data_IF_625857898687
#
_entry.id   IF_625857898687
#
_cell.length_a   1.000
_cell.length_b   1.000
_cell.length_c   1.000
_cell.angle_alpha   90.00
_cell.angle_beta   90.00
_cell.angle_gamma   90.00
#
_symmetry.space_group_name_H-M   'P 1'
#
loop_
_entity.id
_entity.type
_entity.pdbx_description
1 polymer ?
#
# COMPACT_ATOMS: atom_id res chain seq x y z
N UNK A 1 -52.57 46.77 32.57
CA UNK A 1 -51.00 46.89 31.93
C UNK A 1 -50.39 45.26 32.02
N UNK A 2 -50.83 45.17 30.30
CA UNK A 2 -50.28 43.64 30.11
C UNK A 2 -48.70 43.50 29.43
N UNK A 3 -47.38 43.45 30.32
CA UNK A 3 -46.51 43.12 29.58
C UNK A 3 -46.22 41.61 28.52
N UNK A 4 -46.42 42.15 27.04
CA UNK A 4 -45.81 40.96 26.14
C UNK A 4 -44.39 40.80 26.19
N UNK A 5 -44.63 39.51 26.35
CA UNK A 5 -43.16 38.90 26.38
C UNK A 5 -42.83 38.01 25.11
N UNK A 6 -41.83 38.98 24.26
CA UNK A 6 -41.57 38.53 22.97
C UNK A 6 -40.21 37.45 23.52
N UNK A 7 -40.70 36.09 22.63
CA UNK A 7 -39.73 35.24 22.89
C UNK A 7 -38.71 34.99 21.36
N UNK A 8 -37.60 35.36 21.26
CA UNK A 8 -36.92 35.34 19.93
C UNK A 8 -36.23 33.70 20.07
N UNK A 9 -36.93 32.93 19.58
CA UNK A 9 -36.62 31.61 19.20
C UNK A 9 -34.69 31.85 17.72
N UNK A 10 -33.56 31.46 18.61
CA UNK A 10 -32.81 31.52 17.64
C UNK A 10 -32.69 30.14 17.16
N UNK A 11 -32.64 29.70 15.42
CA UNK A 11 -32.53 28.59 15.14
C UNK A 11 -31.22 28.71 14.82
N UNK A 12 -30.39 27.80 15.19
CA UNK A 12 -28.97 27.26 15.29
C UNK A 12 -29.35 26.66 14.21
N UNK A 13 -28.51 26.60 13.02
CA UNK A 13 -28.52 25.71 11.43
C UNK A 13 -26.65 24.94 11.64
N UNK A 14 -27.43 24.00 11.75
CA UNK A 14 -25.86 22.78 12.01
C UNK A 14 -25.75 22.53 10.64
N UNK A 15 -24.84 23.55 10.07
CA UNK A 15 -24.23 23.24 8.78
C UNK A 15 -23.45 21.65 8.73
N UNK A 16 -24.23 20.47 8.33
CA UNK A 16 -23.62 19.31 7.91
C UNK A 16 -22.75 19.71 6.97
N UNK A 17 -21.45 19.59 7.70
CA UNK A 17 -19.87 19.49 6.28
C UNK A 17 -20.18 18.30 5.52
N UNK A 18 -20.77 17.70 4.79
CA UNK A 18 -20.40 16.45 4.36
C UNK A 18 -19.32 16.55 3.50
N UNK A 19 -17.95 16.16 4.17
CA UNK A 19 -16.64 16.10 3.34
C UNK A 19 -16.98 14.61 3.11
N UNK A 20 -16.87 14.85 1.56
CA UNK A 20 -17.08 13.81 0.83
C UNK A 20 -15.91 12.99 0.45
N UNK A 21 -15.92 11.92 0.99
CA UNK A 21 -15.32 10.63 1.29
C UNK A 21 -15.01 10.26 0.25
N UNK A 22 -13.44 10.49 0.05
CA UNK A 22 -12.91 9.40 -1.64
C UNK A 22 -12.96 8.54 -1.87
N UNK A 23 -14.04 8.34 -2.94
CA UNK A 23 -14.08 7.40 -3.49
C UNK A 23 -13.53 6.14 -3.83
N UNK A 24 -13.23 5.06 -2.82
CA UNK A 24 -11.87 4.01 -2.94
C UNK A 24 -12.55 2.83 -3.53
N UNK A 25 -11.70 1.90 -4.14
CA UNK A 25 -11.71 0.56 -4.75
C UNK A 25 -10.71 -0.06 -3.99
N UNK A 26 -10.89 -0.86 -3.11
CA UNK A 26 -10.04 -1.86 -2.69
C UNK A 26 -10.23 -2.93 -3.85
N UNK A 27 -8.65 -3.10 -4.70
CA UNK A 27 -8.19 -4.07 -5.37
C UNK A 27 -8.10 -5.77 -4.57
N UNK A 28 -7.02 -5.77 -3.82
CA UNK A 28 -6.83 -6.88 -2.90
C UNK A 28 -7.08 -6.69 -1.59
N UNK A 29 -7.92 -7.56 -0.59
CA UNK A 29 -8.14 -7.91 0.45
C UNK A 29 -7.43 -9.03 1.36
N UNK A 30 -7.21 -9.96 0.45
CA UNK A 30 -6.39 -11.15 1.11
C UNK A 30 -7.46 -11.82 2.21
N UNK A 31 -8.81 -12.07 1.94
CA UNK A 31 -9.79 -12.45 2.60
C UNK A 31 -9.98 -14.18 2.83
N UNK A 32 -9.46 -14.27 1.53
CA UNK A 32 -9.75 -16.09 1.29
C UNK A 32 -8.26 -16.91 1.02
N UNK A 33 -7.66 -16.47 0.06
CA UNK A 33 -6.75 -16.59 -0.47
C UNK A 33 -5.29 -15.56 -1.13
N UNK A 34 -4.49 -15.77 -1.81
CA UNK A 34 -3.75 -14.83 -2.45
C UNK A 34 -3.69 -13.89 -3.15
N UNK A 35 -5.02 -14.21 -3.85
CA UNK A 35 -5.53 -13.42 -4.79
C UNK A 35 -4.53 -13.12 -6.62
N UNK A 36 -3.86 -14.21 -6.96
CA UNK A 36 -2.71 -14.12 -7.57
C UNK A 36 -1.65 -13.58 -7.04
N UNK A 37 -1.47 -13.10 -6.22
CA UNK A 37 -0.08 -12.10 -5.27
C UNK A 37 0.93 -13.33 -5.47
N UNK A 38 2.30 -13.17 -5.51
CA UNK A 38 3.21 -14.57 -5.55
C UNK A 38 4.74 -13.50 -5.27
N UNK A 39 6.08 -14.63 -4.90
CA UNK A 39 6.73 -14.46 -4.69
C UNK A 39 7.72 -14.88 -6.38
N UNK A 40 7.55 -13.48 -7.01
CA UNK A 40 8.19 -13.96 -8.66
C UNK A 40 9.35 -14.87 -8.34
N UNK A 41 9.33 -15.60 -9.54
CA UNK A 41 10.24 -16.47 -10.25
C UNK A 41 11.93 -15.95 -10.30
N UNK A 42 11.85 -14.73 -10.97
CA UNK A 42 12.80 -13.82 -11.13
C UNK A 42 13.58 -13.36 -9.59
N UNK A 43 13.04 -12.98 -8.99
CA UNK A 43 13.21 -12.68 -7.58
C UNK A 43 14.25 -13.61 -6.43
N UNK A 44 13.33 -14.98 -6.76
CA UNK A 44 14.45 -15.91 -6.11
C UNK A 44 15.23 -16.43 -6.36
N UNK A 45 15.44 -15.61 -8.01
CA UNK A 45 17.30 -16.18 -8.26
C UNK A 45 18.40 -14.81 -7.94
N UNK A 46 17.93 -13.72 -7.50
CA UNK A 46 18.46 -12.81 -6.47
C UNK A 46 18.87 -13.11 -5.32
N UNK A 47 20.51 -12.87 -5.17
CA UNK A 47 20.94 -13.75 -4.03
C UNK A 47 20.84 -12.33 -3.26
N UNK A 48 20.15 -10.98 -3.23
CA UNK A 48 19.72 -10.01 -2.02
C UNK A 48 18.35 -9.97 -1.69
N UNK A 49 17.51 -11.07 -2.29
CA UNK A 49 16.25 -11.78 -1.97
C UNK A 49 16.07 -12.20 -0.88
N UNK A 50 15.19 -11.87 -0.03
CA UNK A 50 14.83 -12.68 0.98
C UNK A 50 13.51 -13.10 1.74
N UNK A 51 12.72 -13.44 0.88
CA UNK A 51 11.34 -13.39 0.76
C UNK A 51 11.49 -14.89 0.63
N UNK A 52 10.60 -15.72 1.67
CA UNK A 52 10.58 -17.37 1.30
C UNK A 52 9.33 -17.94 1.29
N UNK A 53 8.09 -17.30 2.19
CA UNK A 53 6.62 -18.04 1.70
C UNK A 53 5.81 -17.06 1.27
N UNK A 54 4.96 -17.30 0.70
CA UNK A 54 3.56 -15.91 0.68
C UNK A 54 2.40 -16.93 0.98
N UNK A 55 1.21 -16.58 1.65
CA UNK A 55 -0.09 -17.15 2.02
C UNK A 55 -0.94 -16.01 2.08
N UNK A 56 -2.23 -16.63 2.16
CA UNK A 56 -3.30 -15.94 2.96
C UNK A 56 -3.32 -16.16 4.10
N UNK A 57 -3.39 -15.07 5.19
CA UNK A 57 -3.45 -15.38 6.96
C UNK A 57 -4.94 -14.98 7.40
N UNK A 58 -4.73 -15.63 8.68
CA UNK A 58 -6.29 -15.17 9.38
C UNK A 58 -5.20 -14.71 10.89
N UNK A 59 -5.92 -14.08 11.13
CA UNK A 59 -6.00 -13.08 12.59
C UNK A 59 -5.18 -12.22 12.64
N UNK A 60 -4.86 -11.41 11.70
CA UNK A 60 -3.91 -10.26 11.29
C UNK A 60 -4.43 -9.58 10.30
N UNK A 61 -4.96 -8.32 10.48
CA UNK A 61 -5.75 -7.81 9.23
C UNK A 61 -5.47 -6.55 9.52
N UNK A 62 -5.39 -5.28 8.68
CA UNK A 62 -6.04 -4.57 8.80
C UNK A 62 -7.30 -3.90 8.16
N UNK A 63 -8.11 -4.69 7.45
CA UNK A 63 -9.73 -4.81 7.14
C UNK A 63 -10.12 -6.08 7.55
N UNK A 64 -11.37 -6.46 7.86
CA UNK A 64 -11.92 -7.89 7.68
C UNK A 64 -11.50 -8.82 8.64
N UNK A 65 -10.64 -10.01 8.14
CA UNK A 65 -9.99 -11.07 9.31
C UNK A 65 -8.78 -11.18 8.10
N UNK A 66 -8.37 -11.57 7.21
CA UNK A 66 -7.08 -11.63 6.14
C UNK A 66 -6.41 -11.07 5.71
N UNK A 67 -5.01 -11.08 5.75
CA UNK A 67 -4.00 -10.36 5.11
C UNK A 67 -3.25 -11.44 4.30
N UNK A 68 -2.20 -10.79 3.85
CA UNK A 68 -1.30 -11.87 2.67
C UNK A 68 0.08 -11.57 3.55
N UNK A 69 0.26 -13.14 4.13
CA UNK A 69 1.38 -13.31 5.22
C UNK A 69 2.55 -13.10 4.00
N UNK A 70 3.82 -12.47 4.19
CA UNK A 70 5.25 -12.69 3.51
C UNK A 70 6.20 -13.20 4.68
N UNK A 71 6.60 -14.60 4.66
CA UNK A 71 8.01 -14.46 5.70
C UNK A 71 8.76 -14.12 4.91
N UNK A 72 9.96 -13.45 5.67
CA UNK A 72 11.26 -13.13 5.12
C UNK A 72 12.24 -13.30 6.06
N UNK A 73 13.54 -13.36 5.57
CA UNK A 73 14.57 -13.32 6.10
C UNK A 73 15.92 -12.88 6.18
N UNK A 74 15.56 -11.46 6.39
CA UNK A 74 16.66 -10.03 6.37
C UNK A 74 18.35 -10.47 7.39
N UNK A 75 19.06 -10.77 6.81
CA UNK A 75 20.49 -11.22 7.38
C UNK A 75 21.31 -10.12 8.13
N UNK A 76 20.72 -8.87 7.96
CA UNK A 76 21.13 -7.54 7.94
C UNK A 76 22.53 -7.10 7.98
N UNK A 77 23.11 -6.15 8.10
CA UNK A 77 24.73 -5.49 7.23
C UNK A 77 24.34 -5.18 6.16
N UNK A 78 23.80 -5.87 5.36
CA UNK A 78 23.67 -5.61 3.67
C UNK A 78 22.30 -5.11 3.23
N UNK A 79 22.31 -4.60 1.73
CA UNK A 79 20.87 -4.06 1.45
C UNK A 79 20.27 -5.21 0.53
N UNK A 80 19.27 -5.82 1.54
CA UNK A 80 18.14 -6.72 1.24
C UNK A 80 16.83 -6.39 1.04
N UNK A 81 15.92 -7.28 0.21
CA UNK A 81 14.57 -6.82 -0.02
C UNK A 81 13.99 -8.41 -0.17
N UNK A 82 12.91 -8.47 0.00
CA UNK A 82 11.24 -9.45 -0.11
C UNK A 82 10.74 -8.49 -1.25
N UNK A 83 10.16 -8.77 -2.35
CA UNK A 83 9.06 -8.47 -2.93
C UNK A 83 8.18 -9.51 -3.03
N UNK A 84 6.47 -8.71 -3.70
CA UNK A 84 5.48 -9.46 -3.95
C UNK A 84 5.02 -8.85 -4.81
N UNK A 85 4.40 -9.86 -5.83
CA UNK A 85 3.55 -8.85 -6.88
C UNK A 85 2.42 -9.96 -7.31
N UNK A 86 1.29 -9.18 -7.97
CA UNK A 86 0.31 -9.47 -8.81
C UNK A 86 0.69 -8.90 -10.40
N UNK A 87 0.07 -10.25 -11.19
CA UNK A 87 0.51 -9.86 -12.82
C UNK A 87 -1.50 -9.48 -13.14
N UNK A 88 -1.85 -8.37 -13.39
CA UNK A 88 -3.36 -8.25 -13.89
C UNK A 88 -3.20 -6.71 -14.64
N UNK A 89 -3.37 -6.87 -15.88
CA UNK A 89 -4.11 -5.82 -16.54
C UNK A 89 -4.94 -4.77 -15.90
N UNK A 90 -4.63 -3.31 -15.73
CA UNK A 90 -5.56 -2.52 -14.81
C UNK A 90 -5.85 -1.30 -15.79
N UNK A 91 -6.82 -0.30 -15.98
CA UNK A 91 -6.88 0.63 -16.38
C UNK A 91 -7.11 1.67 -14.70
N UNK A 92 -5.86 2.44 -14.69
CA UNK A 92 -6.66 3.11 -13.44
C UNK A 92 -6.67 4.65 -13.55
N UNK A 93 -7.17 5.35 -14.55
CA UNK A 93 -7.00 6.47 -15.12
C UNK A 93 -8.29 7.59 -14.24
N UNK A 94 -9.20 7.18 -13.85
CA UNK A 94 -9.64 7.61 -13.00
C UNK A 94 -9.37 7.64 -11.73
N UNK A 95 -8.17 7.32 -11.50
CA UNK A 95 -7.62 7.41 -10.11
C UNK A 95 -6.65 8.00 -9.74
N UNK A 96 -6.89 8.77 -8.27
CA UNK A 96 -5.50 9.75 -7.86
C UNK A 96 -4.33 9.30 -7.27
N UNK A 97 -4.37 7.91 -6.47
CA UNK A 97 -3.51 7.06 -5.91
C UNK A 97 -3.53 6.06 -5.30
N UNK A 98 -2.50 5.13 -5.57
CA UNK A 98 -2.83 3.87 -5.00
C UNK A 98 -2.15 3.83 -3.39
N UNK A 99 -2.34 2.91 -2.80
CA UNK A 99 -2.04 2.51 -1.67
C UNK A 99 -1.71 0.71 -0.95
N UNK A 100 -1.08 0.58 0.16
CA UNK A 100 -1.38 -0.55 0.33
C UNK A 100 -0.96 -0.28 1.76
N UNK A 101 -1.63 -1.36 2.92
CA UNK A 101 -1.21 -1.25 4.71
C UNK A 101 -0.61 -2.31 4.12
N UNK A 102 0.65 -1.92 5.53
CA UNK A 102 1.97 -3.03 5.61
C UNK A 102 2.24 -3.04 7.43
N UNK A 103 1.90 -4.43 8.03
CA UNK A 103 2.25 -4.40 9.76
C UNK A 103 3.54 -6.01 9.28
N UNK A 104 4.32 -5.17 10.53
CA UNK A 104 5.36 -6.34 10.91
C UNK A 104 4.94 -6.46 12.69
N UNK A 105 5.18 -7.50 13.24
CA UNK A 105 5.01 -7.98 14.05
C UNK A 105 5.74 -6.59 15.33
N UNK A 106 5.12 -6.49 16.73
CA UNK A 106 5.61 -5.92 17.78
C UNK A 106 7.32 -5.98 18.00
N UNK A 107 7.54 -7.38 18.18
CA UNK A 107 8.95 -7.71 18.03
C UNK A 107 9.92 -7.47 17.20
N UNK A 108 9.21 -7.15 15.98
CA UNK A 108 10.16 -6.39 14.82
C UNK A 108 11.38 -5.32 14.93
N UNK A 109 11.94 -5.77 14.50
CA UNK A 109 12.84 -4.45 14.60
C UNK A 109 12.66 -3.24 13.43
N UNK A 110 12.92 -1.76 14.34
CA UNK A 110 13.37 -0.37 13.44
C UNK A 110 13.97 -1.09 12.06
N UNK A 111 13.71 -0.26 11.34
CA UNK A 111 14.55 -0.10 9.77
C UNK A 111 13.88 -0.96 8.73
N UNK A 112 13.13 -1.15 8.75
CA UNK A 112 12.42 -1.75 7.37
C UNK A 112 11.66 -1.03 6.61
N UNK A 113 11.84 -0.93 5.80
CA UNK A 113 10.77 -0.06 4.53
C UNK A 113 10.12 -0.89 3.58
N UNK A 114 8.85 -0.15 3.23
CA UNK A 114 8.21 -0.53 2.03
C UNK A 114 8.05 0.53 0.84
N UNK A 115 7.49 -0.24 -0.37
CA UNK A 115 7.15 0.92 -1.00
C UNK A 115 6.44 0.00 -2.53
N UNK A 116 5.62 0.73 -3.18
CA UNK A 116 4.87 0.28 -4.14
C UNK A 116 6.11 0.62 -5.55
N UNK A 117 5.53 -0.52 -6.19
CA UNK A 117 6.29 -0.96 -7.95
C UNK A 117 5.71 -1.07 -8.85
N UNK A 118 5.36 -0.51 -9.88
CA UNK A 118 4.94 -0.65 -11.27
C UNK A 118 5.21 -1.50 -12.36
N UNK A 119 5.26 -1.74 -13.05
CA UNK A 119 5.26 -2.04 -14.40
C UNK A 119 3.82 -1.94 -15.30
N UNK A 120 4.42 -0.85 -15.94
CA UNK A 120 3.58 -0.10 -16.66
C UNK A 120 3.96 -0.22 -18.64
N UNK A 121 3.09 0.09 -19.43
CA UNK A 121 2.53 0.33 -20.66
C UNK A 121 3.55 -0.75 -21.64
N UNK A 122 3.19 -1.17 -22.68
CA UNK A 122 3.56 -1.98 -23.47
C UNK A 122 4.53 -2.41 -23.67
N UNK A 123 5.82 -1.47 -22.85
CA UNK A 123 7.27 -1.68 -23.00
C UNK A 123 7.52 -2.18 -21.58
N UNK A 124 6.85 -2.54 -21.00
CA UNK A 124 6.93 -3.20 -19.52
C UNK A 124 7.92 -2.56 -18.85
N UNK A 125 7.41 -1.12 -18.53
CA UNK A 125 8.60 -0.12 -17.73
C UNK A 125 8.48 -0.20 -16.09
N UNK A 126 9.28 -1.06 -15.55
CA UNK A 126 9.62 -0.83 -14.22
C UNK A 126 9.64 0.52 -13.92
N UNK A 127 8.88 0.26 -12.85
CA UNK A 127 8.90 1.56 -12.07
C UNK A 127 8.30 1.45 -10.76
N UNK A 128 9.25 2.35 -9.43
CA UNK A 128 8.96 2.34 -8.10
C UNK A 128 8.81 3.48 -7.42
N UNK A 129 8.08 3.91 -6.22
CA UNK A 129 8.38 4.97 -5.73
C UNK A 129 9.11 5.53 -5.13
N UNK A 130 9.91 7.01 -5.62
CA UNK A 130 10.90 7.02 -5.45
C UNK A 130 11.32 7.39 -3.39
N UNK A 131 10.39 7.56 -3.33
CA UNK A 131 10.73 6.76 -1.46
C UNK A 131 10.43 5.78 -0.76
N UNK A 132 10.69 5.17 0.04
CA UNK A 132 10.69 3.55 0.78
C UNK A 132 10.00 4.50 1.55
N UNK A 133 8.60 4.09 2.05
CA UNK A 133 8.03 4.41 3.93
C UNK A 133 8.45 3.62 4.93
N UNK A 134 9.00 4.24 6.44
CA UNK A 134 9.48 3.46 7.07
C UNK A 134 8.38 2.75 7.90
N UNK A 135 8.74 1.35 8.11
CA UNK A 135 7.74 0.62 9.06
C UNK A 135 8.04 0.77 10.12
N UNK A 136 6.57 0.44 10.90
CA UNK A 136 6.78 0.74 12.51
C UNK A 136 6.10 -0.41 13.40
N UNK A 137 6.86 -1.15 14.21
CA UNK A 137 6.72 -2.38 14.66
C UNK A 137 5.49 -2.20 15.27
N UNK A 138 4.82 -3.39 15.22
CA UNK A 138 3.18 -3.26 15.88
C UNK A 138 2.11 -2.65 15.46
N UNK A 139 2.43 -1.45 14.50
CA UNK A 139 1.79 -0.62 13.91
C UNK A 139 1.18 -1.16 12.22
N UNK A 140 0.18 -0.85 11.66
CA UNK A 140 -0.58 -1.00 10.40
C UNK A 140 0.18 0.35 9.91
N UNK A 141 0.92 0.43 8.53
CA UNK A 141 1.82 1.74 7.83
C UNK A 141 1.19 1.58 6.18
N UNK A 142 0.26 2.77 6.21
CA UNK A 142 -0.11 2.93 4.90
C UNK A 142 1.16 3.33 3.91
N UNK A 143 1.51 2.81 2.96
CA UNK A 143 1.92 3.09 1.98
C UNK A 143 1.46 4.03 1.01
N UNK A 144 1.24 5.34 0.08
CA UNK A 144 0.84 6.07 -0.35
C UNK A 144 1.33 6.31 -1.33
N UNK A 145 1.72 6.23 -3.18
CA UNK A 145 1.65 7.03 -4.38
C UNK A 145 0.79 7.71 -4.96
N UNK A 146 1.13 8.26 -5.76
CA UNK A 146 0.02 9.73 -6.14
C UNK A 146 -0.01 9.50 -7.44
N UNK A 147 -1.06 9.18 -8.03
CA UNK A 147 -1.00 8.62 -9.68
C UNK A 147 -1.88 10.25 -10.43
N UNK A 148 -1.85 11.17 -9.81
CA UNK A 148 -2.22 12.40 -10.67
C UNK A 148 -1.00 12.93 -11.85
N UNK A 149 -1.00 13.58 -12.76
CA UNK A 149 -0.38 13.68 -13.61
C UNK A 149 1.27 14.90 -13.22
N UNK A 150 2.09 14.40 -13.95
CA UNK A 150 3.26 15.24 -13.18
C UNK A 150 3.69 15.05 -11.32
N UNK A 151 3.04 13.98 -10.69
CA UNK A 151 3.49 12.91 -9.80
C UNK A 151 4.84 12.84 -9.72
N UNK A 152 5.35 13.65 -8.46
CA UNK A 152 7.16 12.86 -8.08
C UNK A 152 7.48 12.11 -7.39
N UNK A 153 6.28 11.01 -7.02
CA UNK A 153 5.79 9.91 -6.57
C UNK A 153 6.70 8.58 -7.07
N UNK A 154 7.21 9.00 -8.44
CA UNK A 154 7.76 7.38 -9.07
C UNK A 154 8.98 7.86 -9.65
N UNK A 155 10.30 7.15 -9.54
CA UNK A 155 11.16 6.74 -10.10
C UNK A 155 11.57 6.86 -11.69
N UNK A 156 12.43 8.09 -12.05
CA UNK A 156 12.29 8.22 -13.42
C UNK A 156 11.58 8.05 -14.35
N UNK A 157 10.12 8.24 -13.87
CA UNK A 157 9.17 7.99 -14.75
C UNK A 157 8.04 9.18 -14.46
N UNK A 158 7.57 9.45 -15.86
CA UNK A 158 6.42 10.88 -15.88
C UNK A 158 4.99 9.96 -15.37
N UNK A 159 4.23 10.19 -14.78
CA UNK A 159 2.82 10.21 -14.53
C UNK A 159 1.94 11.04 -15.54
N UNK A 160 1.38 10.24 -16.36
CA UNK A 160 0.64 10.51 -17.70
C UNK A 160 -0.49 9.74 -17.81
N UNK A 161 -1.39 9.77 -18.32
CA UNK A 161 -2.80 8.82 -18.75
C UNK A 161 -2.34 7.95 -19.48
N UNK A 162 -1.28 7.63 -20.15
CA UNK A 162 -0.42 6.25 -20.68
C UNK A 162 -0.17 5.53 -19.56
N UNK A 163 0.62 6.33 -18.75
CA UNK A 163 1.29 4.96 -17.79
C UNK A 163 -0.20 4.72 -16.87
N UNK A 164 -1.42 5.38 -16.39
CA UNK A 164 -2.17 5.12 -15.81
C UNK A 164 -3.02 3.74 -16.44
N UNK A 165 -3.58 4.22 -17.95
CA UNK A 165 -3.95 3.40 -18.76
C UNK A 165 -3.96 2.14 -18.56
N UNK A 166 -2.26 1.47 -18.67
CA UNK A 166 -1.71 0.37 -18.88
C UNK A 166 -0.67 0.31 -17.72
N UNK A 167 -1.85 -0.73 -16.40
CA UNK A 167 -0.80 -1.21 -15.21
C UNK A 167 -0.87 -2.33 -15.39
N UNK A 168 0.22 -2.95 -15.57
CA UNK A 168 0.52 -4.45 -16.12
C UNK A 168 0.86 -5.52 -14.44
N UNK A 169 1.87 -4.71 -13.69
CA UNK A 169 1.81 -5.70 -12.46
C UNK A 169 1.90 -4.24 -11.11
N UNK A 170 1.78 -4.33 -9.96
CA UNK A 170 1.63 -3.97 -9.09
C UNK A 170 2.10 -4.88 -8.15
N UNK A 171 3.53 -4.52 -7.69
CA UNK A 171 4.27 -4.85 -6.09
C UNK A 171 4.39 -4.29 -5.07
N UNK A 172 4.38 -5.00 -4.04
CA UNK A 172 5.00 -4.55 -2.79
C UNK A 172 6.54 -5.31 -2.25
N UNK A 173 7.63 -4.32 -2.33
CA UNK A 173 8.97 -4.19 -1.79
C UNK A 173 9.00 -4.00 -0.54
N UNK A 174 9.78 -4.94 0.37
CA UNK A 174 9.96 -4.76 1.52
C UNK A 174 11.79 -4.46 1.73
N UNK A 175 12.39 -3.21 1.82
CA UNK A 175 13.80 -3.54 1.92
C UNK A 175 14.09 -3.47 3.35
N UNK A 176 15.26 -3.63 3.04
CA UNK A 176 16.10 -3.37 4.91
C UNK A 176 17.84 -2.58 4.02
N UNK A 177 17.55 -1.41 4.54
CA UNK A 177 19.37 -0.85 4.18
C UNK A 177 20.03 -1.06 5.44
N UNK A 178 20.86 -2.55 4.94
CA UNK A 178 22.00 -2.44 6.01
C UNK A 178 21.96 -3.18 7.26
N UNK A 179 20.33 -2.72 7.88
CA UNK A 179 19.72 -3.23 9.23
C UNK A 179 18.27 -3.43 8.95
N UNK A 180 17.70 -4.17 9.77
CA UNK A 180 17.58 -4.80 10.84
C UNK A 180 18.00 -6.14 10.49
N UNK A 181 18.84 -7.26 11.49
CA UNK A 181 18.38 -8.83 11.23
C UNK A 181 17.30 -8.83 11.45
N UNK A 182 16.44 -9.69 10.51
CA UNK A 182 14.92 -9.82 11.30
C UNK A 182 14.64 -11.52 10.47
N UNK A 183 14.03 -11.84 10.73
CA UNK A 183 13.46 -13.27 10.59
C UNK A 183 12.03 -13.42 10.92
N UNK A 184 10.44 -12.96 10.05
CA UNK A 184 9.68 -13.55 10.26
C UNK A 184 8.52 -13.18 9.03
N UNK A 185 7.70 -12.81 9.86
CA UNK A 185 6.04 -12.35 9.25
C UNK A 185 6.20 -11.16 8.91
N UNK A 186 5.84 -10.31 7.90
CA UNK A 186 5.04 -9.26 7.23
C UNK A 186 3.92 -9.49 6.57
N UNK A 187 2.78 -8.42 7.02
CA UNK A 187 1.70 -8.79 6.25
C UNK A 187 1.12 -7.36 5.11
N UNK A 188 0.62 -8.15 4.78
CA UNK A 188 -0.07 -6.70 3.34
C UNK A 188 -1.36 -7.13 2.84
N UNK A 189 -2.09 -5.81 3.46
CA UNK A 189 -3.64 -5.59 3.54
C UNK A 189 -4.01 -4.35 2.53
N UNK A 190 -4.90 -4.55 2.12
CA UNK A 190 -6.13 -3.53 1.31
C UNK A 190 -5.33 -2.50 0.55
N UNK A 191 -4.72 -3.26 -0.42
CA UNK A 191 -4.21 -2.90 -1.89
C UNK A 191 -5.57 -2.04 -2.38
N UNK A 192 -5.49 -0.75 -2.69
CA UNK A 192 -6.64 0.15 -2.97
C UNK A 192 -5.94 1.27 -3.50
N UNK A 193 -7.39 2.09 -4.66
CA UNK A 193 -6.95 3.14 -5.36
C UNK A 193 -8.03 3.95 -4.86
N UNK A 194 -7.61 5.22 -4.84
CA UNK A 194 -8.52 6.37 -4.40
C UNK A 194 -8.93 7.51 -5.52
N UNK A 195 -10.41 8.01 -5.45
CA UNK A 195 -10.81 9.07 -6.71
C UNK A 195 -10.08 10.55 -6.28
#
# INVERSE_FOLDING_TARGET
MRKLLLLTAVTLTLGLCNFAQAEERVLFSFEKDTQGWEIPEWALEQEDHVGKTLEASKGIAKDGKGALELMAAFPGKVWTAAIVEDFEYFDWTPYKSVSADIYIPKDAPTGLKAKIILTVGESWKFTEMARSVSLVPGEWVTITADLLPGSEDWKRTVVDDNFRKDVRKIAVRIESNKKPEYAGPIYIDNVKLAK
#
